data_IF_981406331032
#
_entry.id   IF_981406331032
#
_cell.length_a   1.000
_cell.length_b   1.000
_cell.length_c   1.000
_cell.angle_alpha   90.00
_cell.angle_beta   90.00
_cell.angle_gamma   90.00
#
_symmetry.space_group_name_H-M   'P 1'
#
loop_
_entity.id
_entity.type
_entity.pdbx_description
1 polymer ?
#
# COMPACT_ATOMS: atom_id res chain seq x y z
N UNK A 1 -15.63 5.38 12.04
CA UNK A 1 -14.24 4.79 11.03
C UNK A 1 -15.12 3.90 9.88
N UNK A 2 -15.46 2.69 10.25
CA UNK A 2 -16.84 2.18 9.42
C UNK A 2 -16.96 2.56 8.03
N UNK A 3 -17.89 4.09 8.30
CA UNK A 3 -18.37 5.07 7.32
C UNK A 3 -17.30 5.48 6.55
N UNK A 4 -16.30 5.58 7.12
CA UNK A 4 -14.79 6.22 6.53
C UNK A 4 -14.55 5.38 5.69
N UNK A 5 -14.11 4.13 5.83
CA UNK A 5 -13.72 2.61 5.04
C UNK A 5 -14.58 2.59 4.20
N UNK A 6 -16.08 2.66 4.31
CA UNK A 6 -16.62 1.86 3.01
C UNK A 6 -16.80 3.18 1.99
N UNK A 7 -16.46 4.59 1.74
CA UNK A 7 -16.42 5.44 1.36
C UNK A 7 -15.43 5.47 0.45
N UNK A 8 -14.39 5.54 1.29
CA UNK A 8 -12.90 5.29 1.10
C UNK A 8 -12.51 4.04 0.07
N UNK A 9 -12.56 2.99 0.16
CA UNK A 9 -12.75 1.85 -0.48
C UNK A 9 -13.58 1.47 -1.75
N UNK A 10 -15.02 2.26 -1.74
CA UNK A 10 -15.88 2.02 -2.93
C UNK A 10 -15.55 2.84 -3.85
N UNK A 11 -14.75 4.60 -3.01
CA UNK A 11 -13.89 5.14 -3.99
C UNK A 11 -12.92 4.54 -4.82
N UNK A 12 -12.11 3.85 -4.46
CA UNK A 12 -10.70 3.55 -4.55
C UNK A 12 -11.07 2.37 -5.29
N UNK A 13 -11.99 1.52 -5.67
CA UNK A 13 -12.74 0.55 -6.52
C UNK A 13 -13.17 0.77 -7.49
N UNK A 14 -13.91 1.94 -7.56
CA UNK A 14 -14.68 2.86 -9.18
C UNK A 14 -13.24 3.24 -9.67
N UNK A 15 -12.78 4.00 -9.01
CA UNK A 15 -11.62 4.42 -9.52
C UNK A 15 -10.58 3.76 -10.22
N UNK A 16 -10.36 2.31 -9.79
CA UNK A 16 -9.40 1.29 -9.66
C UNK A 16 -9.16 1.02 -11.33
N UNK A 17 -11.09 0.22 -11.39
CA UNK A 17 -11.62 -0.13 -11.99
C UNK A 17 -11.84 0.16 -13.54
N UNK A 18 -12.07 2.11 -13.73
CA UNK A 18 -12.17 2.65 -14.79
C UNK A 18 -10.33 2.72 -14.85
N UNK A 19 -9.62 2.81 -14.04
CA UNK A 19 -8.30 3.18 -14.58
C UNK A 19 -7.36 1.48 -15.28
N UNK A 20 -7.77 0.62 -14.92
CA UNK A 20 -7.20 -0.55 -15.16
C UNK A 20 -8.13 -0.94 -16.32
N UNK A 21 -9.51 -0.42 -16.56
CA UNK A 21 -9.92 -0.90 -17.86
C UNK A 21 -9.43 -0.19 -18.92
N UNK A 22 -9.52 1.50 -18.57
CA UNK A 22 -8.31 1.92 -19.62
C UNK A 22 -7.26 1.30 -20.06
N UNK A 23 -6.01 0.93 -18.88
CA UNK A 23 -5.25 0.14 -19.05
C UNK A 23 -4.78 -0.84 -20.54
N UNK A 24 -6.02 -1.96 -19.89
CA UNK A 24 -6.50 -2.93 -21.00
C UNK A 24 -6.58 -2.72 -21.95
N UNK A 25 -7.27 -1.69 -21.93
CA UNK A 25 -7.98 -0.97 -23.47
C UNK A 25 -6.98 -0.55 -24.42
N UNK A 26 -5.75 -0.45 -23.63
CA UNK A 26 -4.55 -0.05 -24.39
C UNK A 26 -3.45 -1.60 -24.56
N UNK A 27 -4.34 -2.17 -24.40
CA UNK A 27 -3.23 -3.54 -24.64
C UNK A 27 -2.20 -4.09 -23.35
N UNK A 28 -1.70 -2.48 -22.42
CA UNK A 28 -0.90 -2.51 -21.39
C UNK A 28 -1.23 -3.28 -20.29
N UNK A 29 -1.17 -4.74 -20.81
CA UNK A 29 -1.54 -5.68 -19.56
C UNK A 29 -0.44 -5.87 -18.25
N UNK A 30 0.84 -5.62 -18.50
CA UNK A 30 1.84 -5.21 -17.31
C UNK A 30 1.72 -3.99 -16.86
N UNK A 31 1.32 -3.19 -17.43
CA UNK A 31 1.06 -1.84 -16.72
C UNK A 31 -0.29 -1.89 -15.86
N UNK A 32 -1.33 -2.76 -16.10
CA UNK A 32 -2.26 -3.25 -15.70
C UNK A 32 -2.22 -3.77 -14.32
N UNK A 33 -1.24 -5.14 -14.27
CA UNK A 33 -0.64 -5.72 -13.33
C UNK A 33 0.23 -5.14 -12.29
N UNK A 34 1.16 -4.21 -12.98
CA UNK A 34 1.26 -3.48 -11.84
C UNK A 34 1.36 -2.58 -10.83
N UNK A 35 -0.19 -1.65 -11.33
CA UNK A 35 -0.83 -0.35 -11.27
C UNK A 35 -1.74 -1.35 -10.36
N UNK A 36 -2.71 -2.31 -10.26
CA UNK A 36 -3.79 -3.34 -9.90
C UNK A 36 -2.84 -3.66 -8.30
N UNK A 37 -1.63 -4.56 -8.49
CA UNK A 37 -1.00 -4.53 -7.51
C UNK A 37 -0.53 -3.22 -6.09
N UNK A 38 0.16 -2.13 -6.41
CA UNK A 38 0.03 -0.83 -6.11
C UNK A 38 -1.03 -0.45 -5.27
N UNK A 39 -1.97 -0.54 -5.61
CA UNK A 39 -3.32 0.20 -5.55
C UNK A 39 -3.47 -0.77 -4.70
N UNK A 40 -3.54 -2.56 -4.70
CA UNK A 40 -4.16 -3.57 -3.43
C UNK A 40 -3.42 -3.02 -2.49
N UNK A 41 -1.85 -3.82 -2.32
CA UNK A 41 -0.85 -3.05 -1.43
C UNK A 41 -1.77 -1.91 -0.72
N UNK A 42 -2.07 -0.30 -1.40
CA UNK A 42 -1.77 0.52 -0.83
C UNK A 42 -3.73 0.90 -0.06
N UNK A 43 -4.44 0.10 -0.51
CA UNK A 43 -5.89 -0.04 -0.16
C UNK A 43 -5.34 -0.60 1.14
N UNK A 44 -5.55 -2.15 1.37
CA UNK A 44 -5.09 -2.79 2.54
C UNK A 44 -4.07 -1.51 3.80
N UNK A 45 -2.95 -1.15 3.12
CA UNK A 45 -2.43 0.39 4.36
C UNK A 45 -3.48 0.96 4.68
N UNK A 46 -3.76 2.23 3.72
CA UNK A 46 -4.87 2.91 4.14
C UNK A 46 -6.21 2.40 4.83
N UNK A 47 -6.68 1.59 4.83
CA UNK A 47 -7.71 0.62 5.36
C UNK A 47 -7.46 0.45 6.78
N UNK A 48 -5.47 -0.39 6.84
CA UNK A 48 -5.19 -0.16 8.45
C UNK A 48 -4.65 1.05 9.02
N UNK A 49 -4.84 2.13 8.36
CA UNK A 49 -4.31 3.35 8.75
C UNK A 49 -5.73 4.18 9.29
N UNK A 50 -7.15 3.83 8.39
CA UNK A 50 -8.00 4.66 8.66
C UNK A 50 -9.03 3.94 9.96
N UNK A 51 -8.67 2.50 10.02
CA UNK A 51 -8.78 2.02 11.84
C UNK A 51 -8.21 2.54 12.61
N UNK A 52 -6.94 3.32 12.56
CA UNK A 52 -6.05 3.43 13.84
C UNK A 52 -5.56 2.46 14.27
N UNK A 53 -5.47 1.62 13.86
CA UNK A 53 -4.64 0.04 14.10
C UNK A 53 -2.92 1.09 14.48
N UNK A 54 -2.71 0.57 15.46
CA UNK A 54 -1.41 1.46 16.00
C UNK A 54 -0.04 0.90 15.21
N UNK A 55 -0.08 0.48 13.64
CA UNK A 55 0.91 0.82 12.99
C UNK A 55 2.17 1.49 14.05
N UNK A 56 3.23 0.39 14.36
CA UNK A 56 4.44 0.87 14.68
C UNK A 56 4.82 1.72 13.65
N UNK A 57 5.41 2.49 14.19
CA UNK A 57 5.45 3.60 13.23
C UNK A 57 6.65 3.72 12.14
N UNK A 58 6.34 4.09 10.74
CA UNK A 58 7.41 3.59 9.65
C UNK A 58 8.64 3.22 10.55
N UNK A 59 9.09 4.13 11.29
CA UNK A 59 10.68 3.79 11.82
C UNK A 59 10.61 2.90 12.52
N UNK A 60 9.97 1.94 13.14
CA UNK A 60 9.86 0.55 13.78
C UNK A 60 9.98 -0.99 12.61
N UNK A 61 9.38 -0.93 11.39
CA UNK A 61 9.98 -1.59 10.41
C UNK A 61 11.36 -1.33 9.93
N UNK A 62 11.90 -0.11 9.45
CA UNK A 62 12.89 0.30 9.37
C UNK A 62 14.33 0.00 10.34
N UNK A 63 13.66 0.07 11.71
CA UNK A 63 14.75 -0.24 12.99
C UNK A 63 14.81 -1.71 12.56
N UNK A 64 13.77 -2.70 12.91
CA UNK A 64 14.21 -3.76 12.80
C UNK A 64 15.07 -4.43 11.36
N UNK A 65 15.21 -3.65 10.10
CA UNK A 65 15.48 -4.07 9.37
C UNK A 65 17.37 -3.67 8.91
N UNK A 66 17.39 -2.26 9.84
CA UNK A 66 19.02 -1.41 9.51
C UNK A 66 19.37 -1.30 10.79
N UNK A 67 18.92 -1.63 12.36
CA UNK A 67 19.44 -1.94 13.35
C UNK A 67 20.14 -3.40 13.42
N UNK A 68 20.16 -3.92 12.81
CA UNK A 68 21.35 -5.28 12.95
C UNK A 68 22.74 -5.01 11.67
N UNK A 69 22.05 -4.25 10.69
CA UNK A 69 23.41 -3.52 9.91
C UNK A 69 24.12 -2.41 10.70
N UNK A 70 23.45 -1.50 10.99
CA UNK A 70 24.10 -0.27 12.30
C UNK A 70 24.80 -1.23 13.33
N UNK A 71 24.44 -1.69 13.99
CA UNK A 71 24.95 -3.16 15.17
C UNK A 71 26.51 -3.48 14.58
N UNK A 72 26.33 -4.36 13.54
CA UNK A 72 27.54 -4.98 12.88
C UNK A 72 28.54 -3.76 12.23
N UNK A 73 28.24 -2.72 11.77
CA UNK A 73 28.88 -1.22 11.33
C UNK A 73 29.63 -1.43 12.54
N UNK A 74 28.75 -0.78 13.74
CA UNK A 74 29.74 -0.18 15.38
C UNK A 74 30.59 -1.34 15.61
N UNK A 75 30.61 -2.78 15.36
CA UNK A 75 31.65 -3.59 15.86
C UNK A 75 32.89 -3.59 15.02
N UNK A 76 32.73 -3.19 14.42
CA UNK A 76 33.83 -2.96 13.44
C UNK A 76 34.63 -1.63 13.83
#
# INVERSE_FOLDING_TARGET
MIFYTIVYVGFLLVWSFVRIRSFLSMQKNKEAAVFGTLIGVSSVVGSLLIFRVNLPSMVVPFKILFEPIGTMLLMQ
#
